data_IF_595868716402
#
_entry.id   IF_595868716402
#
_cell.length_a   1.000
_cell.length_b   1.000
_cell.length_c   1.000
_cell.angle_alpha   90.00
_cell.angle_beta   90.00
_cell.angle_gamma   90.00
#
_symmetry.space_group_name_H-M   'P 1'
#
loop_
_entity.id
_entity.type
_entity.pdbx_description
1 polymer ?
#
# COMPACT_ATOMS: atom_id res chain seq x y z
N UNK A 1 25.71 -10.90 -1.54
CA UNK A 1 24.97 -10.63 -1.63
C UNK A 1 24.43 -10.63 -2.69
N UNK A 2 23.82 -10.44 -3.21
CA UNK A 2 23.60 -9.94 -4.03
C UNK A 2 22.68 -9.29 -4.22
N UNK A 3 22.41 -8.46 -3.80
CA UNK A 3 21.74 -7.33 -4.03
C UNK A 3 21.01 -7.37 -4.92
N UNK A 4 21.23 -7.97 -6.25
CA UNK A 4 20.58 -7.72 -7.13
C UNK A 4 19.08 -8.30 -6.57
N UNK A 5 18.94 -8.92 -6.00
CA UNK A 5 18.07 -9.41 -4.89
C UNK A 5 17.12 -8.84 -4.81
N UNK A 6 16.28 -8.19 -5.35
CA UNK A 6 15.00 -7.30 -5.34
C UNK A 6 14.02 -8.62 -5.19
N UNK A 7 13.98 -9.09 -4.68
CA UNK A 7 12.87 -9.97 -4.86
C UNK A 7 11.70 -9.26 -4.05
N UNK A 8 10.41 -10.17 -4.47
CA UNK A 8 9.47 -9.41 -3.84
C UNK A 8 9.02 -9.50 -2.26
N UNK A 9 9.86 -10.43 -1.58
CA UNK A 9 9.73 -10.46 -0.39
C UNK A 9 10.19 -8.71 0.57
N UNK A 10 11.28 -8.77 -0.46
CA UNK A 10 11.79 -7.12 0.25
C UNK A 10 11.07 -6.01 -0.29
N UNK A 11 10.31 -6.08 -1.59
CA UNK A 11 9.61 -5.44 -2.04
C UNK A 11 8.43 -4.75 -1.03
N UNK A 12 7.81 -5.96 -1.25
CA UNK A 12 6.79 -5.93 0.33
C UNK A 12 6.99 -5.42 1.58
N UNK A 13 7.99 -5.57 1.93
CA UNK A 13 8.66 -5.17 3.39
C UNK A 13 8.51 -4.06 3.85
N UNK A 14 9.26 -2.51 1.65
CA UNK A 14 9.65 -1.57 1.98
C UNK A 14 8.76 -1.08 1.13
N UNK A 15 7.73 -1.12 1.25
CA UNK A 15 6.46 -0.67 1.36
C UNK A 15 5.52 -0.96 2.55
N UNK A 16 5.72 -1.91 3.40
CA UNK A 16 5.15 -1.90 4.18
C UNK A 16 5.70 -1.18 5.09
N UNK A 17 7.09 -0.77 5.38
CA UNK A 17 7.78 0.48 5.83
C UNK A 17 7.55 1.91 5.70
N UNK A 18 7.35 1.50 4.41
CA UNK A 18 7.03 3.32 4.02
C UNK A 18 5.74 3.66 4.78
N UNK A 19 4.26 2.50 4.56
CA UNK A 19 3.31 2.78 4.74
C UNK A 19 2.55 3.07 6.44
N UNK A 20 3.81 2.24 6.74
CA UNK A 20 3.88 2.30 8.46
C UNK A 20 4.26 4.25 8.66
N UNK A 21 5.37 4.16 8.23
CA UNK A 21 5.99 5.82 8.30
C UNK A 21 4.82 6.81 7.83
N UNK A 22 4.24 6.54 7.22
CA UNK A 22 3.18 7.06 7.06
C UNK A 22 1.44 7.85 7.70
N UNK A 23 1.90 6.84 8.47
CA UNK A 23 0.86 6.44 9.06
C UNK A 23 -0.17 5.03 9.78
N UNK A 24 0.10 4.40 8.33
CA UNK A 24 -0.49 3.02 8.29
C UNK A 24 -0.58 2.41 9.46
N UNK A 25 -2.15 1.37 9.98
CA UNK A 25 -1.26 0.76 10.84
C UNK A 25 -0.90 -0.51 10.26
N UNK A 26 0.27 -1.00 11.23
CA UNK A 26 0.60 -2.39 10.76
C UNK A 26 0.02 -3.80 9.90
N UNK A 27 -1.36 -3.83 10.62
CA UNK A 27 -1.80 -5.08 9.72
C UNK A 27 -2.58 -4.23 7.94
N UNK A 28 -2.91 -3.12 8.23
CA UNK A 28 -3.26 -2.31 7.29
C UNK A 28 -2.43 -2.19 6.17
N UNK A 29 -1.06 -1.59 6.49
CA UNK A 29 0.16 -1.71 6.07
C UNK A 29 0.36 -2.74 5.14
N UNK A 30 0.09 -4.13 5.85
CA UNK A 30 0.79 -5.31 5.56
C UNK A 30 0.01 -5.72 4.21
N UNK A 31 -1.29 -5.42 4.22
CA UNK A 31 -2.46 -5.57 3.14
C UNK A 31 -2.26 -5.24 2.49
N UNK A 32 -1.76 -3.84 2.15
CA UNK A 32 -1.44 -2.93 1.08
C UNK A 32 -0.12 -3.03 0.49
N UNK A 33 0.54 -3.59 1.32
CA UNK A 33 2.00 -3.72 0.64
C UNK A 33 2.16 -5.18 -0.14
N UNK A 34 1.13 -5.91 0.18
CA UNK A 34 0.56 -6.95 -0.61
C UNK A 34 0.10 -7.51 -2.15
N UNK A 35 -0.50 -6.01 -1.76
CA UNK A 35 -1.36 -5.62 -3.28
C UNK A 35 -0.70 -4.81 -4.36
N UNK A 36 -0.22 -5.34 -5.50
CA UNK A 36 0.68 -4.54 -5.91
C UNK A 36 -0.76 -3.43 -6.81
N UNK A 37 -1.86 -3.51 -6.86
CA UNK A 37 -2.36 -2.90 -7.43
C UNK A 37 -2.68 -1.78 -6.47
N UNK A 38 -2.03 -1.27 -5.73
CA UNK A 38 -2.32 0.15 -4.77
C UNK A 38 -1.33 0.87 -5.22
N UNK A 39 -1.60 1.99 -5.27
CA UNK A 39 -0.22 3.08 -5.52
C UNK A 39 -0.36 3.92 -4.28
N UNK A 40 1.00 3.02 -3.93
CA UNK A 40 2.12 3.30 -2.88
C UNK A 40 2.18 5.13 -2.98
N UNK A 41 2.21 5.62 -3.74
CA UNK A 41 3.21 7.11 -3.72
C UNK A 41 1.63 7.99 -3.30
N UNK A 42 0.73 7.71 -4.26
CA UNK A 42 -0.44 8.01 -3.97
C UNK A 42 -1.70 8.22 -2.67
N UNK A 43 -1.54 6.60 -1.99
CA UNK A 43 -1.50 6.58 -0.74
C UNK A 43 -0.79 7.56 0.45
N UNK A 44 0.29 7.80 0.26
CA UNK A 44 1.24 8.99 0.87
C UNK A 44 0.85 10.19 0.89
N UNK A 45 0.27 10.56 -0.38
CA UNK A 45 0.20 11.58 -1.26
C UNK A 45 -0.68 12.04 0.20
N UNK A 46 -1.92 11.39 0.10
CA UNK A 46 -3.38 11.47 0.72
C UNK A 46 -2.94 11.68 2.25
N UNK A 47 -2.17 11.40 2.73
CA UNK A 47 -2.37 11.14 4.37
C UNK A 47 -1.84 11.93 4.79
N UNK A 48 -0.49 13.25 3.72
CA UNK A 48 -0.30 14.19 3.68
C UNK A 48 -1.12 15.26 3.66
N UNK A 49 -1.85 14.91 2.89
CA UNK A 49 -3.04 16.00 2.92
C UNK A 49 -3.97 15.98 3.72
N UNK A 50 -3.70 15.31 4.91
CA UNK A 50 -4.55 14.74 6.43
C UNK A 50 -5.56 14.02 5.93
N UNK A 51 -5.89 13.33 4.71
CA UNK A 51 -6.75 11.74 4.34
C UNK A 51 -6.27 10.88 5.98
N UNK A 52 -6.88 10.11 6.65
CA UNK A 52 -7.17 8.89 7.39
C UNK A 52 -6.02 8.11 6.56
N UNK A 53 -5.45 7.14 6.77
CA UNK A 53 -5.20 6.36 6.13
C UNK A 53 -6.01 5.32 5.44
N UNK A 54 -6.93 4.82 6.62
CA UNK A 54 -7.85 3.97 6.28
C UNK A 54 -8.60 4.31 5.38
N UNK A 55 -9.23 5.62 5.40
CA UNK A 55 -9.94 6.18 3.92
C UNK A 55 -9.45 6.32 2.99
N UNK A 56 -7.83 6.40 2.94
CA UNK A 56 -7.20 6.79 1.72
C UNK A 56 -7.01 5.23 1.17
N UNK A 57 -7.10 4.29 1.74
CA UNK A 57 -7.32 2.93 1.52
C UNK A 57 -7.90 2.39 0.74
N UNK A 58 -9.52 3.33 0.90
CA UNK A 58 -10.27 2.87 0.52
C UNK A 58 -10.55 3.44 -0.47
N UNK A 59 -10.10 5.09 -1.10
CA UNK A 59 -10.21 5.70 -1.74
C UNK A 59 -9.46 5.38 -3.37
N UNK A 60 -8.12 4.73 -2.73
CA UNK A 60 -7.45 4.03 -3.74
C UNK A 60 -7.38 2.78 -3.83
N UNK A 61 -8.31 2.09 -3.22
CA UNK A 61 -8.17 0.52 -3.42
C UNK A 61 -8.40 0.24 -5.13
N UNK A 62 -7.89 -0.80 -5.41
CA UNK A 62 -7.80 -1.20 -6.74
C UNK A 62 -9.14 -1.95 -7.22
N UNK A 63 -10.05 -1.59 -8.41
CA UNK A 63 -10.55 -1.80 -9.07
C UNK A 63 -10.92 -3.48 -8.92
N UNK A 64 -12.09 -4.11 -8.01
CA UNK A 64 -11.89 -5.17 -8.36
C UNK A 64 -12.71 -5.93 -9.29
N UNK A 65 -12.92 -6.42 -10.60
CA UNK A 65 -12.87 -6.25 -11.50
C UNK A 65 -14.50 -7.58 -10.76
N UNK A 66 -14.40 -8.12 -10.55
CA UNK A 66 -15.33 -9.21 -9.59
C UNK A 66 -16.53 -8.44 -8.97
N UNK A 67 -16.24 -7.37 -8.44
CA UNK A 67 -16.86 -6.85 -8.06
C UNK A 67 -17.73 -5.74 -8.43
N UNK A 68 -17.46 -5.67 -9.86
CA UNK A 68 -17.76 -4.68 -10.66
C UNK A 68 -18.25 -5.90 -11.44
N UNK A 69 -18.35 -6.30 -11.86
CA UNK A 69 -19.37 -7.59 -12.25
C UNK A 69 -20.52 -8.07 -11.08
N UNK A 70 -20.56 -7.77 -10.03
CA UNK A 70 -21.47 -8.28 -9.15
C UNK A 70 -22.19 -6.93 -9.54
#
# INVERSE_FOLDING_TARGET
MNVTEIDETNIVGWRRSQLADAGFSLPLAARIAGDAGYDLHALIELTERGCAPELAARILAPLDVEDAAA
#
